data_IF_912009571233
#
_entry.id   IF_912009571233
#
_cell.length_a   1.000
_cell.length_b   1.000
_cell.length_c   1.000
_cell.angle_alpha   90.00
_cell.angle_beta   90.00
_cell.angle_gamma   90.00
#
_symmetry.space_group_name_H-M   'P 1'
#
loop_
_entity.id
_entity.type
_entity.pdbx_description
1 polymer ?
#
# COMPACT_ATOMS: atom_id res chain seq x y z
N UNK A 1 13.92 -6.41 -37.33
CA UNK A 1 14.41 -7.32 -36.31
C UNK A 1 14.64 -7.03 -35.03
N UNK A 2 15.55 -5.86 -35.47
CA UNK A 2 15.87 -5.16 -33.48
C UNK A 2 14.97 -4.75 -32.88
N UNK A 3 13.54 -4.03 -33.67
CA UNK A 3 12.36 -3.23 -33.01
C UNK A 3 11.62 -4.64 -32.35
N UNK A 4 11.75 -5.88 -33.27
CA UNK A 4 10.82 -6.69 -32.57
C UNK A 4 11.38 -7.41 -30.81
N UNK A 5 12.75 -7.22 -31.10
CA UNK A 5 13.05 -8.10 -30.00
C UNK A 5 13.09 -6.93 -28.85
N UNK A 6 12.62 -5.48 -29.07
CA UNK A 6 13.03 -4.36 -28.07
C UNK A 6 11.29 -4.90 -27.55
N UNK A 7 10.39 -5.15 -28.28
CA UNK A 7 8.67 -5.23 -28.07
C UNK A 7 8.52 -6.42 -27.32
N UNK A 8 9.17 -7.45 -27.23
CA UNK A 8 9.21 -8.76 -26.85
C UNK A 8 9.91 -8.90 -25.55
N UNK A 9 10.67 -8.15 -25.43
CA UNK A 9 11.51 -7.89 -23.81
C UNK A 9 10.43 -7.04 -22.91
N UNK A 10 10.09 -5.77 -23.78
CA UNK A 10 8.96 -5.40 -22.84
C UNK A 10 8.27 -6.01 -22.13
N UNK A 11 7.25 -6.19 -23.00
CA UNK A 11 6.17 -7.60 -22.96
C UNK A 11 6.61 -8.66 -21.51
N UNK A 12 7.65 -9.09 -21.92
CA UNK A 12 8.45 -9.95 -20.53
C UNK A 12 8.37 -9.27 -19.79
N UNK A 13 9.09 -7.96 -19.64
CA UNK A 13 9.35 -6.60 -18.16
C UNK A 13 8.06 -6.81 -17.90
N UNK A 14 6.59 -6.43 -18.19
CA UNK A 14 5.42 -6.03 -17.68
C UNK A 14 5.07 -7.32 -17.62
N UNK A 15 4.76 -8.73 -18.20
CA UNK A 15 4.53 -9.83 -17.35
C UNK A 15 5.11 -9.99 -15.84
N UNK A 16 6.12 -9.76 -15.91
CA UNK A 16 7.14 -10.12 -14.88
C UNK A 16 6.59 -9.32 -13.74
N UNK A 17 6.43 -7.63 -13.57
CA UNK A 17 6.07 -6.94 -12.52
C UNK A 17 4.65 -6.99 -12.37
N UNK A 18 3.65 -7.72 -13.16
CA UNK A 18 1.79 -7.84 -12.79
C UNK A 18 2.21 -9.24 -12.59
N UNK A 19 3.07 -10.30 -12.85
CA UNK A 19 3.14 -11.05 -11.53
C UNK A 19 3.88 -11.24 -10.44
N UNK A 20 4.70 -10.31 -10.24
CA UNK A 20 5.07 -10.05 -8.80
C UNK A 20 3.77 -9.00 -7.93
N UNK A 21 2.82 -8.14 -8.82
CA UNK A 21 2.05 -7.32 -8.17
C UNK A 21 0.99 -8.49 -8.03
N UNK A 22 0.81 -9.27 -8.64
CA UNK A 22 -0.73 -10.53 -8.30
C UNK A 22 0.49 -11.10 -7.06
N UNK A 23 1.28 -11.61 -6.79
CA UNK A 23 2.10 -12.52 -5.38
C UNK A 23 2.26 -11.77 -4.73
N UNK A 24 2.01 -10.52 -4.00
CA UNK A 24 2.07 -9.31 -3.08
C UNK A 24 0.53 -9.41 -3.23
N UNK A 25 -0.24 -9.27 -3.65
CA UNK A 25 -1.96 -9.17 -3.28
C UNK A 25 -2.73 -10.52 -2.87
N UNK A 26 -2.29 -11.60 -3.89
CA UNK A 26 -3.11 -12.96 -3.84
C UNK A 26 -1.97 -13.94 -3.24
N UNK A 27 -2.43 -14.59 -1.79
CA UNK A 27 -1.82 -15.35 -1.60
C UNK A 27 -1.92 -16.94 -1.87
N UNK A 28 -1.12 -18.10 -2.15
CA UNK A 28 -1.09 -19.24 -3.78
C UNK A 28 -2.96 -20.12 -2.56
N UNK A 29 -3.69 -19.94 -4.00
CA UNK A 29 -5.10 -20.35 -4.11
C UNK A 29 -4.45 -21.85 -2.78
N UNK A 30 -5.55 -21.98 -2.27
CA UNK A 30 -6.30 -23.64 -1.38
C UNK A 30 -5.46 -23.44 -0.14
N UNK A 31 -4.76 -22.73 0.18
CA UNK A 31 -3.49 -22.84 1.68
C UNK A 31 -4.32 -21.82 2.95
N UNK A 32 -4.41 -22.20 4.06
CA UNK A 32 -4.71 -21.57 4.95
C UNK A 32 -4.14 -20.64 5.65
N UNK A 33 -4.94 -18.82 5.32
CA UNK A 33 -4.69 -18.07 5.96
C UNK A 33 -3.60 -17.50 6.84
N UNK A 34 -3.00 -18.34 7.67
CA UNK A 34 -2.22 -18.32 8.74
C UNK A 34 -0.40 -18.31 8.30
N UNK A 35 -0.64 -18.79 7.90
CA UNK A 35 0.79 -19.48 6.97
C UNK A 35 1.09 -18.97 5.72
N UNK A 36 0.83 -18.49 4.73
CA UNK A 36 1.16 -18.69 3.39
C UNK A 36 1.81 -17.60 2.89
N UNK A 37 3.00 -17.62 2.97
CA UNK A 37 3.87 -16.60 2.64
C UNK A 37 4.45 -17.15 0.99
N UNK A 38 4.57 -16.34 0.25
CA UNK A 38 5.59 -16.86 -0.88
C UNK A 38 6.48 -16.21 -1.15
N UNK A 39 8.36 -16.58 -0.75
CA UNK A 39 9.27 -15.75 -1.47
C UNK A 39 8.95 -15.06 -2.37
N UNK A 40 8.88 -14.24 -2.42
CA UNK A 40 9.22 -13.15 -3.94
C UNK A 40 10.83 -12.63 -4.90
N UNK A 41 11.32 -13.59 -3.99
CA UNK A 41 12.72 -13.52 -4.74
C UNK A 41 12.88 -14.62 -6.47
N UNK A 42 11.91 -15.06 -6.71
CA UNK A 42 11.46 -15.67 -8.11
C UNK A 42 11.07 -14.38 -9.11
N UNK A 43 10.31 -13.85 -8.58
CA UNK A 43 9.64 -12.71 -9.42
C UNK A 43 10.47 -11.34 -9.55
N UNK A 44 11.22 -10.99 -8.39
CA UNK A 44 12.66 -10.30 -8.28
C UNK A 44 13.84 -10.21 -9.44
N UNK A 45 13.93 -11.65 -9.42
CA UNK A 45 14.48 -12.57 -10.28
C UNK A 45 14.57 -12.41 -11.89
N UNK A 46 12.99 -11.97 -11.72
CA UNK A 46 12.28 -12.24 -13.21
C UNK A 46 12.43 -10.64 -13.63
N UNK A 47 12.16 -9.99 -12.76
CA UNK A 47 12.36 -8.23 -13.06
C UNK A 47 13.60 -8.09 -13.20
N UNK A 48 14.72 -7.97 -12.94
CA UNK A 48 16.10 -7.89 -12.89
C UNK A 48 16.83 -8.43 -14.47
N UNK A 49 16.21 -9.69 -14.69
CA UNK A 49 16.30 -10.08 -16.01
C UNK A 49 16.03 -9.54 -17.15
N UNK A 50 14.65 -9.14 -17.20
CA UNK A 50 13.85 -8.65 -18.11
C UNK A 50 13.76 -7.32 -18.21
N UNK A 51 14.57 -6.37 -17.61
CA UNK A 51 15.06 -5.17 -16.93
C UNK A 51 15.30 -4.59 -18.73
N UNK A 52 14.98 -3.45 -19.32
CA UNK A 52 15.96 -2.58 -19.78
C UNK A 52 17.38 -2.18 -19.50
N UNK A 53 18.34 -2.48 -20.11
CA UNK A 53 19.91 -2.04 -19.90
C UNK A 53 19.84 -0.96 -17.90
N UNK A 54 19.91 -1.58 -17.00
CA UNK A 54 20.46 -0.25 -15.45
C UNK A 54 19.87 0.43 -15.54
N UNK A 55 18.01 0.34 -15.77
CA UNK A 55 17.70 1.53 -15.59
C UNK A 55 17.61 2.22 -13.99
N UNK A 56 18.16 3.39 -13.69
CA UNK A 56 18.29 3.85 -12.36
C UNK A 56 16.94 3.20 -11.72
N UNK A 57 15.58 3.73 -11.82
CA UNK A 57 14.81 3.74 -11.50
C UNK A 57 14.30 2.34 -10.85
N UNK A 58 14.43 1.68 -11.78
CA UNK A 58 14.22 0.18 -11.67
C UNK A 58 15.19 -0.66 -10.63
N UNK A 59 16.24 -0.14 -10.87
CA UNK A 59 17.20 -0.64 -10.04
C UNK A 59 16.80 -0.21 -8.35
N UNK A 60 16.32 1.08 -8.47
CA UNK A 60 16.06 1.57 -7.21
C UNK A 60 15.04 1.15 -6.65
N UNK A 61 14.14 0.63 -7.31
CA UNK A 61 12.45 0.27 -6.81
C UNK A 61 12.72 -1.24 -6.57
N UNK A 62 14.05 -2.09 -6.93
CA UNK A 62 14.39 -3.37 -6.62
C UNK A 62 14.99 -3.47 -4.80
N UNK A 63 15.64 -2.35 -4.93
CA UNK A 63 16.35 -1.75 -4.02
C UNK A 63 15.70 -1.34 -2.68
N UNK A 64 14.41 -0.98 -3.18
CA UNK A 64 13.15 -0.20 -2.59
C UNK A 64 12.53 -1.17 -1.79
N UNK A 65 12.26 -2.63 -1.65
CA UNK A 65 11.82 -4.22 -1.39
C UNK A 65 12.61 -4.43 -0.20
N UNK A 66 12.13 -4.75 0.58
CA UNK A 66 12.49 -5.02 1.93
C UNK A 66 13.39 -6.30 2.17
N UNK A 67 14.67 -6.88 2.51
CA UNK A 67 14.98 -8.28 2.19
C UNK A 67 14.01 -9.42 2.78
N UNK A 68 13.74 -8.76 3.73
CA UNK A 68 12.08 -9.80 4.44
C UNK A 68 11.38 -10.00 3.52
N UNK A 69 10.76 -9.20 2.94
CA UNK A 69 10.04 -9.62 2.02
C UNK A 69 10.17 -10.40 0.14
N UNK A 70 11.57 -10.32 0.19
CA UNK A 70 12.32 -10.88 -0.70
C UNK A 70 12.67 -12.71 -0.62
N UNK A 71 13.01 -12.95 0.62
CA UNK A 71 13.30 -13.97 1.29
C UNK A 71 11.87 -14.71 1.94
N UNK A 72 11.29 -14.36 2.79
CA UNK A 72 10.64 -14.73 3.55
C UNK A 72 8.63 -14.46 2.65
N UNK A 73 8.97 -13.49 1.79
CA UNK A 73 7.69 -13.16 1.13
C UNK A 73 6.69 -11.76 2.17
N UNK A 74 5.51 -11.71 1.60
CA UNK A 74 4.59 -10.83 2.23
C UNK A 74 3.63 -10.86 2.63
N UNK A 75 2.73 -10.97 4.20
CA UNK A 75 1.36 -11.83 4.22
C UNK A 75 0.77 -10.22 3.47
N UNK A 76 -0.39 -11.00 3.16
CA UNK A 76 -1.25 -10.50 2.06
C UNK A 76 -2.37 -9.44 3.15
N UNK A 77 -3.22 -8.66 2.11
CA UNK A 77 -3.76 -7.57 3.24
C UNK A 77 -4.90 -8.10 4.15
N UNK A 78 -5.71 -9.56 3.35
CA UNK A 78 -6.82 -10.32 3.79
C UNK A 78 -5.99 -10.77 5.30
N UNK A 79 -4.80 -11.39 5.22
CA UNK A 79 -4.20 -12.14 6.54
C UNK A 79 -3.99 -10.94 7.26
N UNK A 80 -3.52 -10.03 7.28
CA UNK A 80 -3.28 -8.83 8.12
C UNK A 80 -4.20 -8.24 8.87
N UNK A 81 -5.56 -7.93 8.09
CA UNK A 81 -7.14 -7.91 8.81
C UNK A 81 -7.42 -8.94 9.65
N UNK A 82 -7.39 -10.07 9.61
CA UNK A 82 -7.50 -11.35 10.19
C UNK A 82 -6.90 -11.07 11.75
N UNK A 83 -5.17 -10.91 11.19
CA UNK A 83 -4.52 -10.70 12.86
C UNK A 83 -4.28 -9.61 13.34
N UNK A 84 -5.09 -8.29 12.81
CA UNK A 84 -5.14 -6.99 13.54
C UNK A 84 -6.49 -7.36 14.77
N UNK A 85 -7.58 -8.39 14.15
CA UNK A 85 -8.55 -8.57 15.09
C UNK A 85 -8.13 -9.18 16.48
N UNK A 86 -7.16 -9.94 16.52
CA UNK A 86 -6.53 -10.33 17.85
C UNK A 86 -5.27 -9.54 18.43
N UNK A 87 -4.64 -8.61 17.53
CA UNK A 87 -4.08 -7.25 17.77
C UNK A 87 -4.95 -6.65 19.03
N UNK A 88 -5.77 -6.17 18.21
CA UNK A 88 -6.69 -5.21 18.61
C UNK A 88 -7.54 -5.69 20.31
N UNK A 89 -7.83 -6.62 20.40
CA UNK A 89 -8.20 -7.33 21.59
C UNK A 89 -7.20 -7.22 22.57
N UNK A 90 -6.15 -8.07 22.20
CA UNK A 90 -5.13 -7.76 23.27
C UNK A 90 -4.55 -6.74 23.38
N UNK A 91 -4.42 -5.63 22.54
CA UNK A 91 -4.18 -3.98 23.07
C UNK A 91 -5.16 -3.62 23.74
N UNK A 92 -6.09 -3.63 23.64
CA UNK A 92 -7.34 -2.87 24.04
C UNK A 92 -6.76 -3.97 25.71
N UNK A 93 -7.33 -5.02 25.96
CA UNK A 93 -6.74 -5.61 27.36
C UNK A 93 -6.01 -4.78 28.03
N UNK A 94 -4.58 -4.33 27.32
CA UNK A 94 -3.95 -3.63 28.02
C UNK A 94 -3.73 -2.04 28.14
N UNK A 95 -4.54 -1.90 27.65
CA UNK A 95 -4.57 0.10 27.73
C UNK A 95 -4.30 0.73 28.83
N UNK A 96 -4.52 -0.05 30.27
CA UNK A 96 -4.06 0.66 30.95
C UNK A 96 -1.96 -0.04 31.56
N UNK A 97 -1.57 -0.58 30.98
CA UNK A 97 -0.28 -0.95 31.21
C UNK A 97 0.88 -0.28 30.55
N UNK A 98 2.08 0.34 31.48
CA UNK A 98 3.63 0.76 30.47
C UNK A 98 4.06 0.10 30.07
N UNK A 99 4.77 0.78 29.25
CA UNK A 99 6.01 -0.48 28.68
C UNK A 99 7.04 -0.98 29.33
N UNK A 100 7.58 -0.44 30.25
CA UNK A 100 8.16 -0.90 31.69
C UNK A 100 7.74 -2.56 32.06
N UNK A 101 6.08 -2.94 31.73
CA UNK A 101 5.89 -3.63 32.33
C UNK A 101 4.64 -2.88 34.20
N UNK A 102 4.10 -4.21 34.13
CA UNK A 102 3.35 -3.60 35.83
C UNK A 102 3.24 -4.49 36.64
N UNK A 103 2.93 -4.18 37.79
CA UNK A 103 2.69 -5.32 38.77
C UNK A 103 1.06 -6.16 38.18
N UNK A 104 0.75 -7.59 38.53
CA UNK A 104 -0.17 -8.55 38.69
C UNK A 104 -1.57 -7.88 38.61
N UNK A 105 -1.98 -6.80 39.74
CA UNK A 105 -2.96 -6.50 39.97
C UNK A 105 -3.42 -5.23 38.89
N UNK A 106 -2.14 -4.90 38.26
CA UNK A 106 -2.55 -3.80 37.21
C UNK A 106 -2.82 -4.31 35.75
N UNK A 107 -2.77 -5.19 35.68
CA UNK A 107 -3.14 -5.95 34.77
C UNK A 107 -4.12 -7.06 34.42
N UNK A 108 -4.99 -7.23 36.27
CA UNK A 108 -5.99 -7.55 36.63
C UNK A 108 -6.90 -6.06 36.39
N UNK A 109 -6.43 -5.03 36.58
CA UNK A 109 -7.36 -3.76 36.60
C UNK A 109 -7.44 -3.39 34.92
N UNK A 110 -6.46 -3.50 34.17
CA UNK A 110 -6.27 -3.28 32.75
C UNK A 110 -7.78 -4.06 32.27
N UNK A 111 -7.50 -5.72 32.36
CA UNK A 111 -8.79 -6.25 31.66
C UNK A 111 -10.03 -6.29 32.39
N UNK A 112 -10.57 -6.14 33.60
CA UNK A 112 -11.23 -5.54 34.21
C UNK A 112 -12.41 -4.34 33.41
N UNK A 113 -11.08 -3.03 33.52
CA UNK A 113 -11.23 -2.14 32.87
C UNK A 113 -11.79 -2.48 30.93
N UNK A 114 -11.20 -2.82 30.43
CA UNK A 114 -11.43 -3.17 29.21
C UNK A 114 -12.39 -3.77 29.20
N UNK A 115 -13.13 -4.47 30.04
CA UNK A 115 -14.24 -4.82 29.87
C UNK A 115 -15.75 -3.94 29.96
N UNK A 116 -15.51 -3.54 30.90
CA UNK A 116 -16.61 -2.01 31.41
C UNK A 116 -16.57 -1.21 30.68
N UNK A 117 -15.70 -0.33 29.74
CA UNK A 117 -15.46 0.36 28.63
C UNK A 117 -16.40 -0.34 27.86
N UNK A 118 -17.29 0.43 27.50
CA UNK A 118 -18.39 0.36 26.52
C UNK A 118 -17.57 0.78 25.23
N UNK A 119 -18.35 0.05 23.96
CA UNK A 119 -17.80 0.47 22.42
C UNK A 119 -18.35 2.16 22.69
N UNK A 120 -17.93 3.08 22.57
CA UNK A 120 -18.08 4.34 22.67
C UNK A 120 -17.22 4.87 21.51
N UNK A 121 -18.44 4.23 19.94
CA UNK A 121 -18.34 3.86 18.85
C UNK A 121 -18.26 5.87 18.70
N UNK A 122 -17.16 6.72 19.35
CA UNK A 122 -16.91 7.87 18.47
C UNK A 122 -17.03 7.45 17.06
N UNK A 123 -18.03 8.19 16.26
CA UNK A 123 -18.31 8.54 14.69
C UNK A 123 -17.52 9.36 14.56
N UNK A 124 -15.97 8.94 13.15
CA UNK A 124 -15.05 9.38 12.88
C UNK A 124 -15.69 10.86 12.44
N UNK A 125 -15.36 12.08 13.03
CA UNK A 125 -15.86 13.42 12.59
C UNK A 125 -15.56 13.41 11.28
N UNK A 126 -16.49 14.66 10.59
CA UNK A 126 -16.10 14.79 8.81
C UNK A 126 -14.56 15.57 9.09
N UNK A 127 -14.62 16.32 9.66
CA UNK A 127 -13.50 17.15 9.74
C UNK A 127 -12.27 15.76 9.38
N UNK A 128 -12.20 14.70 10.08
CA UNK A 128 -11.32 13.46 10.08
C UNK A 128 -11.26 12.67 8.83
N UNK A 129 -12.45 13.19 7.53
CA UNK A 129 -12.44 12.19 6.45
C UNK A 129 -11.98 13.72 5.55
N UNK A 130 -12.01 15.03 5.39
CA UNK A 130 -11.68 15.86 5.14
C UNK A 130 -9.79 16.81 5.29
N UNK A 131 -9.41 15.45 5.93
CA UNK A 131 -7.92 15.92 6.45
C UNK A 131 -7.43 16.64 7.11
N UNK A 132 -8.64 17.05 7.65
CA UNK A 132 -8.04 18.08 8.67
C UNK A 132 -7.21 17.72 9.92
N UNK A 133 -6.38 18.47 10.33
CA UNK A 133 -5.36 18.96 11.60
C UNK A 133 -6.17 17.79 12.89
N UNK A 134 -5.99 16.65 13.55
CA UNK A 134 -6.35 15.93 14.42
C UNK A 134 -5.76 16.14 16.15
N UNK A 135 -6.48 16.53 16.95
CA UNK A 135 -5.80 16.63 17.93
C UNK A 135 -5.26 15.24 18.87
N UNK A 136 -3.73 15.21 18.64
CA UNK A 136 -3.46 14.07 19.27
C UNK A 136 -3.40 13.79 20.51
N UNK A 137 -3.43 14.81 21.41
CA UNK A 137 -3.87 14.62 22.71
C UNK A 137 -4.76 14.01 23.29
N UNK A 138 -6.29 14.48 22.84
CA UNK A 138 -7.50 13.98 23.10
C UNK A 138 -7.81 12.47 22.77
N UNK A 139 -6.71 12.03 22.02
CA UNK A 139 -6.83 10.48 21.74
C UNK A 139 -6.32 9.62 23.06
N UNK A 140 -7.67 9.39 23.26
CA UNK A 140 -6.48 7.65 24.25
C UNK A 140 -6.71 6.13 23.17
N UNK A 141 -6.37 5.15 24.02
CA UNK A 141 -5.86 3.89 23.31
C UNK A 141 -6.98 3.45 22.58
N UNK A 142 -8.12 3.30 23.33
CA UNK A 142 -9.35 2.93 22.93
C UNK A 142 -10.01 3.50 21.80
N UNK A 143 -9.79 4.58 21.38
CA UNK A 143 -9.89 5.76 19.96
C UNK A 143 -9.27 5.41 19.39
N UNK A 144 -8.12 5.20 19.27
CA UNK A 144 -6.89 5.27 18.38
C UNK A 144 -7.13 3.80 17.79
N UNK A 145 -7.34 2.87 18.54
CA UNK A 145 -7.92 1.75 17.93
C UNK A 145 -8.88 1.23 17.15
N UNK A 146 -10.02 2.12 17.76
CA UNK A 146 -11.28 2.14 16.73
C UNK A 146 -11.11 2.73 15.48
N UNK A 147 -10.44 4.00 15.50
CA UNK A 147 -9.81 4.71 14.03
C UNK A 147 -9.23 3.56 13.04
N UNK A 148 -7.89 3.10 14.22
CA UNK A 148 -7.40 2.49 13.23
C UNK A 148 -8.05 1.39 12.50
N UNK A 149 -9.17 0.69 13.19
CA UNK A 149 -9.85 -0.65 12.86
C UNK A 149 -10.88 -0.07 11.15
N UNK A 150 -11.69 1.19 11.77
CA UNK A 150 -12.47 1.63 10.53
C UNK A 150 -11.74 1.97 9.53
N UNK A 151 -10.58 2.44 9.53
CA UNK A 151 -9.78 2.88 8.32
C UNK A 151 -9.29 1.45 7.60
N UNK A 152 -8.95 0.33 8.39
CA UNK A 152 -8.50 -1.09 7.97
C UNK A 152 -9.77 -2.05 7.65
N UNK A 153 -10.68 -1.98 7.51
CA UNK A 153 -11.70 -2.46 7.21
C UNK A 153 -11.84 -1.62 5.98
N UNK A 154 -11.63 -0.34 5.64
CA UNK A 154 -11.23 -0.04 4.25
C UNK A 154 -10.53 -0.15 3.34
N UNK A 155 -9.65 -1.11 3.93
CA UNK A 155 -8.48 -1.21 3.05
C UNK A 155 -6.95 -0.30 3.23
N UNK A 156 -7.33 0.90 4.27
CA UNK A 156 -6.18 1.86 3.84
C UNK A 156 -5.27 1.25 5.23
N UNK A 157 -4.06 0.87 4.88
CA UNK A 157 -3.28 0.43 5.73
C UNK A 157 -1.92 1.42 6.33
N UNK A 158 -2.16 2.41 5.49
CA UNK A 158 -1.19 3.97 5.50
C UNK A 158 -2.20 4.32 6.37
N UNK A 159 -3.05 4.95 6.80
CA UNK A 159 -3.80 5.88 7.54
C UNK A 159 -3.67 4.82 8.66
N UNK A 160 -4.30 3.08 9.21
CA UNK A 160 -4.32 2.69 10.12
C UNK A 160 -2.61 2.56 10.51
N UNK A 161 -1.98 2.28 10.01
CA UNK A 161 -0.34 2.44 10.63
C UNK A 161 -0.29 3.57 10.91
N UNK A 162 -0.37 4.83 10.57
CA UNK A 162 -0.55 6.04 11.18
C UNK A 162 -1.09 6.46 12.51
N UNK A 163 -2.68 6.04 12.58
CA UNK A 163 -2.88 5.49 14.25
C UNK A 163 -2.27 4.66 14.82
N UNK A 164 -2.00 3.46 14.30
CA UNK A 164 -1.17 2.62 15.32
C UNK A 164 0.09 2.93 15.86
N UNK A 165 0.88 3.99 15.41
CA UNK A 165 1.87 4.54 15.63
C UNK A 165 1.60 5.69 17.00
N UNK A 166 0.40 6.03 17.19
CA UNK A 166 0.15 7.06 18.62
C UNK A 166 -0.01 6.30 19.42
N UNK A 167 0.03 4.67 19.79
CA UNK A 167 -0.12 3.78 21.01
C UNK A 167 0.82 4.19 21.60
N UNK A 168 0.72 4.40 22.39
CA UNK A 168 2.19 3.97 23.79
C UNK A 168 1.99 2.76 24.67
N UNK A 169 2.93 2.48 25.27
CA UNK A 169 2.74 1.63 26.60
C UNK A 169 2.66 0.17 26.08
N UNK A 170 2.09 -0.70 26.77
CA UNK A 170 2.09 -2.07 26.12
C UNK A 170 1.30 -2.36 24.86
N UNK A 171 0.40 -1.75 24.60
CA UNK A 171 -0.57 -2.00 23.54
C UNK A 171 0.52 -1.76 22.20
N UNK A 172 1.54 -0.60 22.49
CA UNK A 172 2.18 -0.11 21.32
C UNK A 172 3.50 -1.24 21.06
N UNK A 173 3.80 -2.14 21.91
CA UNK A 173 4.53 -3.07 22.14
C UNK A 173 3.54 -4.52 21.62
N UNK A 174 2.97 -4.86 21.78
CA UNK A 174 1.95 -6.08 21.32
C UNK A 174 1.62 -5.42 20.08
N UNK A 175 1.37 -4.64 19.42
CA UNK A 175 1.28 -3.97 17.75
C UNK A 175 2.13 -3.91 17.23
N UNK A 176 3.56 -4.05 17.78
CA UNK A 176 4.53 -3.93 16.89
C UNK A 176 4.85 -4.87 16.03
N UNK A 177 4.77 -6.05 16.01
CA UNK A 177 5.09 -6.94 15.32
C UNK A 177 3.86 -6.53 14.21
N UNK A 178 2.64 -6.51 13.92
CA UNK A 178 1.70 -6.00 13.29
C UNK A 178 2.41 -4.91 12.47
N UNK A 179 2.49 -4.16 13.00
CA UNK A 179 3.06 -2.74 12.69
C UNK A 179 4.08 -2.97 11.40
N UNK A 180 4.96 -3.14 12.04
CA UNK A 180 6.61 -4.41 11.35
C UNK A 180 5.83 -4.71 9.94
N UNK A 181 5.19 -5.65 10.13
CA UNK A 181 4.54 -6.54 8.85
C UNK A 181 3.79 -5.41 7.84
N UNK A 182 2.87 -4.55 8.57
CA UNK A 182 2.08 -3.61 7.85
C UNK A 182 3.07 -2.82 6.86
N UNK A 183 3.87 -2.11 7.50
CA UNK A 183 5.35 -1.62 6.86
C UNK A 183 5.77 -2.32 5.27
N UNK A 184 6.27 -3.99 5.84
CA UNK A 184 6.78 -4.53 4.58
C UNK A 184 6.01 -4.66 3.72
N UNK A 185 4.73 -4.68 3.95
CA UNK A 185 3.63 -4.89 3.02
C UNK A 185 3.81 -3.62 1.64
N UNK A 186 3.51 -2.64 2.58
CA UNK A 186 3.45 -1.03 2.07
C UNK A 186 4.38 -0.49 1.34
N UNK A 187 5.45 -0.44 1.87
CA UNK A 187 7.15 -0.41 1.07
C UNK A 187 7.02 -1.73 -0.61
N UNK A 188 6.50 -2.94 -0.50
CA UNK A 188 6.68 -3.57 -1.37
C UNK A 188 5.58 -3.05 -2.34
N UNK A 189 4.37 -2.64 -1.60
CA UNK A 189 3.48 -2.30 -2.82
C UNK A 189 3.84 -1.22 -3.47
N UNK A 190 4.47 -0.20 -2.89
CA UNK A 190 4.98 1.34 -3.17
C UNK A 190 6.28 0.35 -4.86
N UNK A 191 6.86 -0.19 -4.16
CA UNK A 191 8.30 -0.47 -4.99
C UNK A 191 7.25 -1.06 -6.68
N UNK A 192 6.31 -2.11 -5.89
CA UNK A 192 5.52 -3.00 -7.19
C UNK A 192 5.12 -1.77 -8.11
N UNK A 193 4.10 -0.94 -7.68
CA UNK A 193 3.13 0.49 -8.07
C UNK A 193 4.66 1.53 -8.94
N UNK A 194 5.61 1.52 -8.58
CA UNK A 194 6.61 2.35 -8.97
C UNK A 194 7.10 1.63 -10.24
N UNK A 195 7.03 0.38 -10.25
CA UNK A 195 7.66 -0.79 -11.70
C UNK A 195 6.10 -0.61 -12.54
N UNK A 196 5.20 -0.78 -12.39
CA UNK A 196 4.51 -1.06 -12.89
C UNK A 196 3.72 0.63 -13.59
N UNK A 197 3.98 1.71 -12.68
CA UNK A 197 4.09 2.73 -13.74
C UNK A 197 5.51 3.43 -14.87
N UNK A 198 5.89 3.09 -14.33
CA UNK A 198 7.55 2.59 -15.05
C UNK A 198 7.23 2.08 -16.43
N UNK A 199 6.88 0.78 -16.25
CA UNK A 199 6.94 0.11 -17.48
C UNK A 199 4.99 0.76 -18.20
N UNK A 200 4.57 0.86 -17.64
CA UNK A 200 3.38 1.49 -18.73
C UNK A 200 3.39 2.89 -18.79
N UNK A 201 4.30 3.99 -17.97
CA UNK A 201 4.81 5.15 -19.16
C UNK A 201 5.64 5.16 -20.43
N UNK A 202 6.82 3.99 -20.01
CA UNK A 202 7.15 3.72 -21.00
C UNK A 202 6.69 2.84 -22.02
N UNK A 203 6.15 1.87 -22.16
CA UNK A 203 4.87 1.42 -23.25
C UNK A 203 4.06 2.46 -23.84
N UNK A 204 3.48 3.88 -23.39
CA UNK A 204 3.05 4.33 -24.06
C UNK A 204 3.81 5.61 -24.93
N UNK A 205 5.51 6.21 -24.25
CA UNK A 205 6.26 6.44 -24.86
C UNK A 205 6.78 5.88 -26.40
N UNK A 206 6.68 4.48 -26.80
CA UNK A 206 6.98 3.86 -27.75
C UNK A 206 5.30 4.17 -28.82
N UNK A 207 4.14 3.89 -28.07
CA UNK A 207 3.24 3.78 -28.70
C UNK A 207 2.98 5.72 -29.38
N UNK A 208 3.75 6.31 -28.63
CA UNK A 208 3.12 8.08 -29.36
C UNK A 208 4.20 8.48 -30.11
N UNK A 209 5.92 7.61 -30.04
CA UNK A 209 6.69 7.30 -30.98
C UNK A 209 6.40 7.07 -32.19
N UNK A 210 5.01 6.42 -32.60
CA UNK A 210 4.76 5.94 -34.00
C UNK A 210 4.22 7.28 -34.22
N UNK A 211 3.68 8.14 -33.62
CA UNK A 211 3.11 9.28 -34.67
C UNK A 211 3.87 10.25 -35.24
N UNK A 212 5.08 10.16 -35.26
CA UNK A 212 6.32 11.11 -35.94
C UNK A 212 6.23 10.03 -37.64
N UNK A 213 5.05 9.84 -38.78
CA UNK A 213 5.64 9.59 -39.66
C UNK A 213 5.62 10.54 -40.60
N UNK A 214 6.72 10.63 -41.42
CA UNK A 214 7.03 11.75 -42.65
C UNK A 214 6.19 11.03 -43.66
N UNK A 215 5.03 11.87 -43.41
CA UNK A 215 3.86 11.84 -44.80
C UNK A 215 3.93 13.37 -45.20
N UNK A 216 4.47 13.66 -46.19
CA UNK A 216 4.28 13.49 -48.02
C UNK A 216 2.96 13.34 -47.72
N UNK A 217 2.36 14.41 -48.56
CA UNK A 217 0.55 14.60 -48.59
C UNK A 217 0.11 13.40 -49.68
N UNK A 218 -0.68 13.15 -48.51
CA UNK A 218 -1.92 12.33 -49.49
C UNK A 218 -3.33 12.62 -48.71
N UNK A 219 -4.47 13.18 -48.75
CA UNK A 219 -5.14 13.99 -48.67
C UNK A 219 -6.23 12.85 -48.24
N UNK A 220 -6.64 12.51 -47.06
CA UNK A 220 -7.86 11.83 -46.81
C UNK A 220 -8.44 11.57 -45.50
N UNK A 221 -9.26 12.66 -45.26
CA UNK A 221 -10.21 12.85 -43.67
C UNK A 221 -10.80 11.78 -43.89
N UNK A 222 -10.66 10.85 -42.32
CA UNK A 222 -12.00 10.61 -41.33
C UNK A 222 -11.74 10.53 -40.18
N UNK A 223 -12.04 11.37 -39.18
CA UNK A 223 -13.27 11.31 -38.01
C UNK A 223 -12.92 9.85 -37.65
N UNK A 224 -12.32 9.17 -36.49
CA UNK A 224 -12.34 8.92 -35.12
C UNK A 224 -11.35 8.65 -33.77
N UNK A 225 -10.71 9.79 -33.34
CA UNK A 225 -10.09 9.75 -32.03
C UNK A 225 -9.79 11.49 -31.56
N UNK A 226 -11.82 11.27 -30.79
CA UNK A 226 -11.73 12.78 -30.01
C UNK A 226 -12.17 12.62 -28.63
N UNK A 227 -12.80 11.39 -28.61
CA UNK A 227 -13.83 11.38 -27.17
C UNK A 227 -12.85 10.32 -26.06
N UNK A 228 -12.05 9.17 -26.59
CA UNK A 228 -11.26 8.50 -25.61
C UNK A 228 -9.73 9.54 -25.01
N UNK A 229 -9.11 10.29 -25.55
CA UNK A 229 -8.02 10.88 -25.29
C UNK A 229 -8.54 12.09 -24.58
N UNK A 230 -9.83 12.31 -24.33
CA UNK A 230 -10.06 13.71 -23.50
C UNK A 230 -10.17 12.98 -21.69
N UNK A 231 -11.19 11.72 -22.00
CA UNK A 231 -11.39 10.82 -20.91
C UNK A 231 -9.94 10.50 -19.70
N UNK A 232 -8.80 10.15 -20.84
CA UNK A 232 -7.92 9.53 -20.19
C UNK A 232 -6.94 10.88 -19.88
N UNK A 233 -7.04 11.76 -20.53
CA UNK A 233 -6.29 13.29 -19.92
C UNK A 233 -7.33 13.43 -18.52
N UNK A 234 -8.38 13.65 -18.42
CA UNK A 234 -9.50 14.04 -17.73
C UNK A 234 -8.72 13.24 -16.35
N UNK A 235 -9.33 12.01 -16.46
CA UNK A 235 -8.90 11.03 -15.52
C UNK A 235 -7.23 11.25 -14.89
N UNK A 236 -6.02 11.48 -15.37
CA UNK A 236 -4.56 11.70 -15.01
C UNK A 236 -4.83 13.07 -14.59
N UNK A 237 -5.47 14.15 -14.97
CA UNK A 237 -5.36 15.48 -14.31
C UNK A 237 -6.41 15.43 -12.85
N UNK A 238 -7.26 14.58 -12.79
CA UNK A 238 -7.79 14.83 -11.70
C UNK A 238 -7.04 13.52 -10.40
N UNK A 239 -5.88 12.91 -10.69
CA UNK A 239 -4.95 12.31 -10.25
C UNK A 239 -4.19 12.91 -9.72
N UNK A 240 -4.01 14.00 -9.86
CA UNK A 240 -2.14 15.07 -9.76
C UNK A 240 -2.48 16.50 -9.43
N UNK A 241 -3.65 16.74 -8.51
CA UNK A 241 -3.88 17.70 -7.72
C UNK A 241 -3.73 17.96 -6.42
N UNK A 242 -2.31 18.16 -6.27
CA UNK A 242 -2.09 18.32 -4.45
C UNK A 242 -2.49 19.50 -3.93
N UNK A 243 -3.85 19.37 -3.33
CA UNK A 243 -4.51 20.08 -2.35
C UNK A 243 -3.20 21.36 -1.64
N UNK A 244 -3.21 22.30 -2.64
CA UNK A 244 -2.54 23.86 -1.95
C UNK A 244 -3.44 24.94 -2.29
N UNK A 245 -4.40 25.44 -1.34
CA UNK A 245 -4.43 26.40 -1.17
C UNK A 245 -5.49 27.34 -0.36
N UNK A 246 -5.87 27.20 1.15
CA UNK A 246 -6.54 27.99 1.85
C UNK A 246 -5.39 28.96 2.61
N UNK A 247 -4.80 29.91 2.37
CA UNK A 247 -4.28 30.93 3.12
C UNK A 247 -4.91 32.42 2.35
N UNK A 248 -6.59 32.96 2.70
CA UNK A 248 -6.45 34.12 2.64
C UNK A 248 -7.78 34.36 3.82
N UNK A 249 -7.50 35.08 4.53
CA UNK A 249 -8.97 35.68 5.21
C UNK A 249 -8.64 34.83 6.81
#
# INVERSE_FOLDING_TARGET
MEDEKGISNRQIFWSACQALGRAVKIGPPGTLVDKVIRPLEPEINAISKAAPRDDPLVCAAIRGIPEEAAKRGVFPEDALRKRFLKVEDVARRLAMVPEEGASLPIYFLSYLQSFLVFRTANPISKSELEDEPIDVNSLNTYDILHRARYWLDRGDFKMTLRYMNLLKGAPRSVARDWMNETRILLETQLAVDTLLAHVGATGLFYLGAEGSPKLAADNDSRLLNGTFLCMAILITIAMLEPERDSLCL
#
